data_IF_593894436400
#
_entry.id   IF_593894436400
#
_cell.length_a   1.000
_cell.length_b   1.000
_cell.length_c   1.000
_cell.angle_alpha   90.00
_cell.angle_beta   90.00
_cell.angle_gamma   90.00
#
_symmetry.space_group_name_H-M   'P 1'
#
loop_
_entity.id
_entity.type
_entity.pdbx_description
1 polymer ?
#
# COMPACT_ATOMS: atom_id res chain seq x y z
N UNK A 1 19.91 1.29 -26.85
CA UNK A 1 18.76 1.01 -26.16
C UNK A 1 18.56 0.48 -24.88
N UNK A 2 19.84 -0.32 -23.71
CA UNK A 2 19.74 -1.30 -23.01
C UNK A 2 20.34 -1.05 -21.75
N UNK A 3 20.65 -0.05 -21.39
CA UNK A 3 21.73 0.06 -20.04
C UNK A 3 21.15 1.32 -18.93
N UNK A 4 19.86 1.47 -19.20
CA UNK A 4 19.39 2.56 -18.22
C UNK A 4 18.19 1.25 -16.91
N UNK A 5 17.72 0.38 -17.01
CA UNK A 5 16.96 -0.14 -16.82
C UNK A 5 17.58 -1.24 -15.74
N UNK A 6 18.92 -1.55 -15.45
CA UNK A 6 19.97 -3.16 -14.38
C UNK A 6 20.32 -2.12 -13.41
N UNK A 7 20.26 -0.84 -13.41
CA UNK A 7 20.87 -0.04 -12.09
C UNK A 7 19.93 0.60 -10.65
N UNK A 8 18.65 0.64 -11.44
CA UNK A 8 17.61 0.98 -10.63
C UNK A 8 16.94 -0.30 -9.49
N UNK A 9 17.37 -1.78 -9.59
CA UNK A 9 17.31 -2.66 -9.16
C UNK A 9 17.79 -3.30 -8.05
N UNK A 10 18.78 -2.69 -7.69
CA UNK A 10 20.29 -3.05 -6.94
C UNK A 10 20.07 -1.86 -5.73
N UNK A 11 19.66 -0.64 -5.29
CA UNK A 11 19.66 0.44 -4.27
C UNK A 11 18.50 -0.47 -3.40
N UNK A 12 19.15 -0.67 -2.26
CA UNK A 12 18.35 -0.55 -0.72
C UNK A 12 18.75 0.29 0.06
N UNK A 13 18.81 1.71 -0.85
CA UNK A 13 18.49 2.88 -0.63
C UNK A 13 18.63 4.08 -1.31
N UNK A 14 17.33 5.08 -0.87
CA UNK A 14 17.62 6.45 -1.93
C UNK A 14 16.20 6.49 -2.25
N UNK A 15 15.50 7.61 -1.82
CA UNK A 15 14.32 8.01 -2.87
C UNK A 15 13.96 8.21 -3.85
N UNK A 16 13.33 7.95 -4.39
CA UNK A 16 12.87 8.05 -6.12
C UNK A 16 11.63 8.69 -5.88
N UNK A 17 11.70 9.95 -6.42
CA UNK A 17 10.66 10.71 -6.82
C UNK A 17 10.45 9.88 -9.03
N UNK A 18 9.49 9.53 -9.18
CA UNK A 18 9.59 9.09 -10.20
C UNK A 18 7.64 9.92 -10.92
N UNK A 19 7.89 10.88 -11.73
CA UNK A 19 6.84 11.43 -12.74
C UNK A 19 6.55 10.57 -13.61
N UNK A 20 5.51 10.18 -13.70
CA UNK A 20 4.83 8.85 -13.56
C UNK A 20 3.70 9.99 -15.11
N UNK A 21 3.59 10.80 -14.99
CA UNK A 21 2.35 11.36 -15.90
C UNK A 21 0.85 11.48 -15.23
N UNK A 22 0.08 12.56 -15.63
CA UNK A 22 -1.08 12.54 -15.21
C UNK A 22 -1.19 13.25 -13.59
N UNK A 23 -0.26 14.23 -13.31
CA UNK A 23 -0.86 14.82 -11.98
C UNK A 23 -0.26 14.00 -11.10
N UNK A 24 0.25 13.04 -10.92
CA UNK A 24 0.21 12.18 -10.22
C UNK A 24 1.66 12.27 -8.97
N UNK A 25 2.11 12.38 -7.81
CA UNK A 25 3.29 13.18 -7.08
C UNK A 25 3.61 11.58 -6.18
N UNK A 26 4.33 10.86 -5.73
CA UNK A 26 5.04 10.19 -5.17
C UNK A 26 6.45 10.40 -4.78
N UNK A 27 6.74 10.73 -3.38
CA UNK A 27 7.79 11.36 -2.60
C UNK A 27 7.73 10.02 -1.77
N UNK A 28 8.91 9.44 -2.11
CA UNK A 28 9.56 8.42 -1.25
C UNK A 28 10.11 9.39 0.43
N UNK A 29 9.67 9.24 1.33
CA UNK A 29 9.83 9.16 2.87
C UNK A 29 9.93 8.03 3.38
N UNK A 30 10.80 7.68 4.06
CA UNK A 30 10.67 5.97 4.94
C UNK A 30 9.26 4.87 4.21
N UNK A 31 9.30 4.29 4.19
CA UNK A 31 8.03 3.28 4.21
C UNK A 31 6.50 3.42 4.05
N UNK A 32 6.53 4.56 3.05
CA UNK A 32 4.79 4.62 3.06
C UNK A 32 5.06 5.86 1.66
N UNK A 33 3.60 5.53 1.02
CA UNK A 33 3.47 6.24 -0.29
C UNK A 33 1.79 6.83 -0.06
N UNK A 34 1.96 8.24 -0.32
CA UNK A 34 0.65 8.82 -1.06
C UNK A 34 -0.52 8.45 -1.72
N UNK A 35 -1.41 8.43 -1.27
CA UNK A 35 -2.30 7.92 -2.22
C UNK A 35 -2.88 9.00 -2.74
N UNK A 36 -2.52 9.45 -3.73
CA UNK A 36 -3.15 10.71 -4.83
C UNK A 36 -3.36 10.04 -6.38
N UNK A 37 -4.83 9.43 -6.34
CA UNK A 37 -5.10 8.80 -7.93
C UNK A 37 -4.75 7.07 -7.48
N UNK A 38 -3.41 7.00 -8.00
CA UNK A 38 -3.29 5.75 -8.13
C UNK A 38 -1.42 5.18 -7.58
N UNK A 39 -1.71 4.47 -6.91
CA UNK A 39 0.28 3.96 -6.06
C UNK A 39 -0.04 2.29 -6.62
N UNK A 40 1.39 2.28 -6.77
CA UNK A 40 2.44 0.95 -6.98
C UNK A 40 2.92 0.42 -6.00
N UNK A 41 2.54 -0.69 -5.19
CA UNK A 41 3.11 -1.24 -4.09
C UNK A 41 3.56 -2.96 -4.85
N UNK A 42 5.12 -3.17 -4.95
CA UNK A 42 4.94 -4.08 -5.31
C UNK A 42 4.03 -4.89 -6.74
N UNK A 43 3.67 -5.97 -6.44
CA UNK A 43 2.50 -6.35 -7.64
C UNK A 43 1.28 -5.48 -7.63
N UNK A 44 1.00 -4.83 -6.97
CA UNK A 44 -0.11 -4.08 -6.97
C UNK A 44 -0.45 -2.81 -7.05
N UNK A 45 -1.65 -2.31 -7.92
CA UNK A 45 -1.76 -0.96 -8.10
C UNK A 45 -3.33 -0.77 -7.16
N UNK A 46 -3.25 0.17 -6.65
CA UNK A 46 -4.16 0.80 -5.43
C UNK A 46 -4.67 2.35 -5.99
N UNK A 47 -5.69 2.47 -6.15
CA UNK A 47 -6.33 3.47 -6.49
C UNK A 47 -7.56 3.85 -5.14
N UNK A 48 -7.51 5.48 -5.50
CA UNK A 48 -8.24 6.18 -4.55
C UNK A 48 -9.03 7.20 -5.34
N UNK A 49 -9.93 7.77 -4.99
CA UNK A 49 -10.41 9.19 -5.28
C UNK A 49 -10.40 10.19 -4.38
N UNK A 50 -10.07 9.28 -3.07
CA UNK A 50 -10.25 10.09 -1.72
C UNK A 50 -8.85 10.46 -1.26
N UNK A 51 -8.52 11.71 -0.64
CA UNK A 51 -7.04 12.30 -0.35
C UNK A 51 -6.96 11.92 1.12
N UNK A 52 -5.63 12.21 1.31
CA UNK A 52 -5.33 12.08 2.51
C UNK A 52 -5.31 10.61 3.22
N UNK A 53 -5.08 9.29 2.36
CA UNK A 53 -5.00 8.20 2.04
C UNK A 53 -3.14 7.95 2.15
N UNK A 54 -2.54 7.20 2.58
CA UNK A 54 -1.28 6.37 2.20
C UNK A 54 -1.04 5.02 2.74
N UNK A 55 -0.28 4.37 1.25
CA UNK A 55 -0.14 3.14 1.81
C UNK A 55 1.27 2.48 2.42
N UNK A 56 1.07 2.12 2.96
CA UNK A 56 2.54 1.32 3.87
C UNK A 56 2.33 -0.36 3.38
N UNK A 57 3.76 -0.58 4.30
CA UNK A 57 3.76 -2.28 4.58
C UNK A 57 3.14 -2.42 6.30
N UNK A 58 2.80 -3.49 6.42
CA UNK A 58 2.20 -3.78 7.54
C UNK A 58 2.97 -3.79 8.49
N UNK A 59 2.36 -3.56 9.50
CA UNK A 59 3.42 -2.64 10.99
C UNK A 59 2.51 -3.44 12.30
N UNK A 60 3.58 -4.48 12.92
CA UNK A 60 2.70 -5.26 14.42
C UNK A 60 2.09 -4.51 15.43
N UNK A 61 0.60 -4.93 15.34
CA UNK A 61 -0.39 -4.11 16.27
C UNK A 61 -1.09 -3.49 15.66
N UNK A 62 -1.15 -3.28 14.06
CA UNK A 62 -2.01 -3.31 13.09
C UNK A 62 -3.55 -3.55 13.43
N UNK A 63 -4.51 -2.53 13.36
CA UNK A 63 -6.14 -3.30 13.64
C UNK A 63 -6.84 -2.57 12.60
N UNK A 64 -7.71 -3.05 11.82
CA UNK A 64 -8.74 -2.23 11.20
C UNK A 64 -9.73 -1.48 11.62
N UNK A 65 -9.73 -0.49 11.35
CA UNK A 65 -10.72 0.99 12.12
C UNK A 65 -11.75 0.18 12.53
N UNK A 66 -12.31 1.09 13.38
CA UNK A 66 -13.78 0.83 13.77
C UNK A 66 -14.46 -0.63 13.83
N UNK A 67 -13.05 -1.55 14.09
CA UNK A 67 -13.49 -2.90 14.34
C UNK A 67 -11.95 -3.58 15.42
N UNK A 68 -12.33 -3.84 15.83
CA UNK A 68 -11.24 -4.90 16.96
C UNK A 68 -10.36 -6.14 16.30
N UNK A 69 -10.15 -6.21 15.17
CA UNK A 69 -9.69 -7.29 14.50
C UNK A 69 -7.91 -7.00 14.44
N UNK A 70 -7.08 -7.65 14.42
CA UNK A 70 -5.64 -7.22 14.08
C UNK A 70 -5.34 -7.55 12.50
N UNK A 71 -4.99 -6.89 11.74
CA UNK A 71 -4.80 -6.90 10.54
C UNK A 71 -3.79 -8.37 10.31
N UNK A 72 -2.95 -9.20 11.11
CA UNK A 72 -2.03 -10.23 11.45
C UNK A 72 -3.17 -11.14 11.04
N UNK A 73 -4.67 -11.17 12.08
CA UNK A 73 -5.36 -12.33 11.94
C UNK A 73 -6.43 -12.45 10.70
N UNK A 74 -6.39 -11.39 10.32
CA UNK A 74 -6.70 -11.19 8.50
C UNK A 74 -6.34 -11.64 7.13
N UNK A 75 -5.18 -11.41 7.67
CA UNK A 75 -4.05 -11.87 6.63
C UNK A 75 -3.92 -13.25 7.25
N UNK A 76 -4.12 -13.76 7.98
CA UNK A 76 -4.04 -15.38 8.16
C UNK A 76 -4.98 -15.69 8.13
N UNK A 77 -6.13 -15.46 8.48
CA UNK A 77 -7.27 -16.04 7.99
C UNK A 77 -7.73 -15.98 6.14
N UNK A 78 -7.26 -14.64 5.41
CA UNK A 78 -7.07 -14.73 3.88
C UNK A 78 -5.72 -15.73 3.24
N UNK A 79 -5.43 -16.37 4.37
CA UNK A 79 -4.33 -17.30 3.86
C UNK A 79 -2.84 -16.97 3.18
N UNK A 80 -2.32 -15.21 3.65
CA UNK A 80 -1.68 -14.82 2.63
C UNK A 80 -0.25 -15.67 3.38
N UNK A 81 0.67 -15.68 2.64
CA UNK A 81 1.83 -16.52 3.29
C UNK A 81 2.89 -15.82 3.94
N UNK A 82 3.33 -16.63 4.68
CA UNK A 82 3.68 -15.98 5.86
C UNK A 82 5.02 -14.52 5.47
N UNK A 83 5.65 -15.03 4.64
CA UNK A 83 6.63 -14.16 3.63
C UNK A 83 6.10 -13.21 2.90
N UNK A 84 4.93 -12.93 2.60
CA UNK A 84 4.18 -11.79 1.88
C UNK A 84 3.40 -10.51 3.07
N UNK A 85 3.47 -10.99 4.54
CA UNK A 85 2.39 -10.64 5.08
C UNK A 85 2.98 -8.98 5.64
N UNK A 86 4.17 -9.04 6.06
CA UNK A 86 5.36 -8.13 6.16
C UNK A 86 5.11 -6.78 5.10
N UNK A 87 5.44 -7.41 4.20
CA UNK A 87 4.70 -6.56 2.70
C UNK A 87 4.09 -6.40 2.34
N UNK A 88 2.81 -6.76 3.05
CA UNK A 88 1.31 -7.02 2.21
C UNK A 88 1.17 -5.44 2.40
N UNK A 89 0.56 -4.59 1.00
CA UNK A 89 0.07 -3.27 1.28
C UNK A 89 -0.89 -3.18 2.29
N UNK A 90 -1.22 -1.71 3.08
CA UNK A 90 -2.06 -1.44 4.17
C UNK A 90 -2.33 -0.07 3.72
N UNK A 91 -3.75 0.20 3.84
CA UNK A 91 -4.03 1.87 3.21
C UNK A 91 -4.17 2.29 4.73
N UNK A 92 -3.62 3.46 4.95
CA UNK A 92 -4.35 3.96 6.26
C UNK A 92 -4.72 5.62 6.07
N UNK A 93 -5.59 6.22 6.87
CA UNK A 93 -5.66 7.31 6.79
C UNK A 93 -5.12 8.00 8.28
N UNK A 94 -4.01 8.91 8.03
CA UNK A 94 -2.91 9.14 9.38
C UNK A 94 -2.22 7.21 10.28
N UNK A 95 -3.39 7.18 11.35
CA UNK A 95 -2.59 6.11 12.20
C UNK A 95 -3.68 4.73 11.95
N UNK A 96 -5.18 5.15 11.14
CA UNK A 96 -6.38 4.30 11.26
C UNK A 96 -5.87 3.41 9.99
N UNK A 97 -5.95 2.00 9.86
CA UNK A 97 -6.66 1.32 8.74
C UNK A 97 -7.88 1.06 8.45
N UNK A 98 -7.77 1.49 6.97
CA UNK A 98 -8.97 1.67 6.65
C UNK A 98 -8.80 0.40 5.38
N UNK A 99 -8.20 0.13 4.90
CA UNK A 99 -8.40 -1.14 4.55
C UNK A 99 -7.08 -1.96 4.03
N UNK A 100 -6.93 -3.40 3.75
CA UNK A 100 -6.25 -4.01 3.66
C UNK A 100 -6.58 -4.87 2.08
N UNK A 101 -6.00 -4.47 1.22
CA UNK A 101 -5.79 -4.62 -0.31
C UNK A 101 -6.24 -6.52 -0.48
N UNK A 102 -7.55 -6.74 -0.58
CA UNK A 102 -7.88 -8.31 -1.45
C UNK A 102 -7.96 -8.87 -0.45
N UNK A 103 -8.47 -8.32 1.06
CA UNK A 103 -8.50 -8.91 2.86
C UNK A 103 -9.92 -8.67 3.41
N UNK A 104 -9.95 -7.22 3.43
CA UNK A 104 -10.65 -6.41 4.13
C UNK A 104 -10.95 -4.88 4.27
N UNK A 105 -11.98 -4.49 4.37
CA UNK A 105 -12.66 -2.74 4.35
C UNK A 105 -12.59 -2.48 5.69
N UNK A 106 -12.61 -1.26 6.47
CA UNK A 106 -13.33 -0.67 7.86
C UNK A 106 -14.42 -0.26 7.18
N UNK A 107 -15.24 -0.33 8.30
CA UNK A 107 -16.48 0.39 8.23
C UNK A 107 -16.52 1.86 7.93
N UNK A 108 -17.40 2.29 6.30
CA UNK A 108 -17.48 3.31 5.55
C UNK A 108 -16.52 3.59 4.84
N UNK A 109 -15.95 2.46 4.61
CA UNK A 109 -14.44 2.64 3.70
C UNK A 109 -15.09 1.49 2.30
N UNK A 110 -15.96 1.23 2.63
CA UNK A 110 -16.17 0.04 1.37
C UNK A 110 -16.60 1.07 0.03
N UNK A 111 -15.38 0.18 -0.44
CA UNK A 111 -15.51 0.48 -2.26
C UNK A 111 -14.77 2.27 -2.51
N UNK A 112 -14.08 2.50 -1.31
CA UNK A 112 -13.33 3.77 -1.24
C UNK A 112 -12.22 3.37 -1.88
N UNK A 113 -11.55 2.43 -1.76
CA UNK A 113 -10.23 1.83 -2.42
C UNK A 113 -10.39 0.64 -3.45
N UNK A 114 -9.67 0.74 -4.35
CA UNK A 114 -9.29 -0.33 -5.02
C UNK A 114 -8.24 -0.46 -5.30
N UNK A 115 -8.33 -1.83 -6.24
CA UNK A 115 -7.18 -2.39 -6.47
C UNK A 115 -6.84 -3.42 -7.33
N UNK A 116 -5.98 -3.57 -7.68
CA UNK A 116 -5.45 -4.79 -8.52
C UNK A 116 -4.01 -5.15 -8.72
N UNK A 117 -3.92 -7.09 -8.66
CA UNK A 117 -2.74 -7.39 -8.58
C UNK A 117 -2.18 -7.95 -10.11
N UNK A 118 -1.21 -7.52 -10.50
CA UNK A 118 -0.36 -7.99 -12.19
C UNK A 118 0.25 -8.89 -12.02
#
# INVERSE_FOLDING_TARGET
LERTLAGLLASTHGTKAADLGGGLRAVREYETLRLEGAVTWGPWTIESAREGLEVRGRRPGDRLAGRRKKVQDLLVDAKVARQERDAWPIVVRGEEVVAVPGVAEAPGWEGVVTWKKS
#
